data_IF_956049005101
#
_entry.id   IF_956049005101
#
_cell.length_a   1.000
_cell.length_b   1.000
_cell.length_c   1.000
_cell.angle_alpha   90.00
_cell.angle_beta   90.00
_cell.angle_gamma   90.00
#
_symmetry.space_group_name_H-M   'P 1'
#
loop_
_entity.id
_entity.type
_entity.pdbx_description
1 polymer ?
#
# COMPACT_ATOMS: atom_id res chain seq x y z
N UNK A 1 17.90 -22.11 34.00
CA UNK A 1 17.54 -22.16 32.10
C UNK A 1 16.64 -20.69 31.89
N UNK A 2 17.09 -20.10 30.94
CA UNK A 2 16.73 -18.67 30.84
C UNK A 2 15.44 -18.90 30.21
N UNK A 3 13.92 -18.61 30.63
CA UNK A 3 12.96 -18.91 29.89
C UNK A 3 12.84 -18.53 28.45
N UNK A 4 11.98 -19.26 27.50
CA UNK A 4 11.81 -18.71 26.19
C UNK A 4 11.21 -17.61 26.32
N UNK A 5 11.21 -16.66 25.20
CA UNK A 5 9.82 -15.75 25.10
C UNK A 5 9.09 -15.90 24.21
N UNK A 6 8.24 -16.10 25.01
CA UNK A 6 6.60 -16.43 24.99
C UNK A 6 5.69 -15.72 23.12
N UNK A 7 5.62 -15.74 22.50
CA UNK A 7 5.59 -15.02 21.31
C UNK A 7 4.13 -14.15 21.56
N UNK A 8 4.49 -13.06 21.39
CA UNK A 8 2.94 -11.87 22.24
C UNK A 8 2.40 -11.73 21.14
N UNK A 9 1.00 -12.48 21.82
CA UNK A 9 -0.62 -12.22 20.78
C UNK A 9 -0.53 -11.34 19.66
N UNK A 10 -0.02 -10.16 20.00
CA UNK A 10 -0.18 -9.15 19.86
C UNK A 10 0.72 -8.84 17.88
N UNK A 11 1.37 -10.20 17.68
CA UNK A 11 2.77 -9.87 16.59
C UNK A 11 1.98 -10.59 15.58
N UNK A 12 0.36 -10.50 15.32
CA UNK A 12 -0.31 -10.89 14.30
C UNK A 12 0.32 -9.94 12.84
N UNK A 13 1.09 -10.88 11.57
CA UNK A 13 1.50 -10.12 10.64
C UNK A 13 0.32 -9.48 10.46
N UNK A 14 0.88 -8.29 9.90
CA UNK A 14 -0.22 -6.70 9.78
C UNK A 14 -0.59 -7.38 8.19
N UNK A 15 -1.58 -7.15 7.62
CA UNK A 15 -2.34 -7.26 6.41
C UNK A 15 -1.21 -6.77 5.08
N UNK A 16 -1.02 -7.23 4.57
CA UNK A 16 0.26 -7.14 3.57
C UNK A 16 -0.35 -5.93 2.69
N UNK A 17 0.29 -4.35 2.68
CA UNK A 17 0.21 -3.52 2.11
C UNK A 17 1.32 -2.41 1.38
N UNK A 18 1.27 -2.51 0.66
CA UNK A 18 1.81 -1.65 -0.91
C UNK A 18 1.89 -0.23 -1.16
N UNK A 19 2.61 0.29 -1.19
CA UNK A 19 2.67 2.28 -1.22
C UNK A 19 3.38 2.12 -3.39
N UNK A 20 3.01 2.45 -3.61
CA UNK A 20 3.24 3.12 -4.83
C UNK A 20 3.77 4.45 -4.90
N UNK A 21 5.24 4.53 -5.21
CA UNK A 21 5.09 6.48 -5.45
C UNK A 21 5.53 6.59 -6.43
N UNK A 22 4.66 7.07 -7.73
CA UNK A 22 4.98 7.71 -8.77
C UNK A 22 3.70 6.86 -9.61
N UNK A 23 3.11 8.17 -10.03
CA UNK A 23 1.92 7.48 -11.34
C UNK A 23 2.53 7.58 -12.70
N UNK A 24 3.23 6.80 -13.17
CA UNK A 24 3.46 6.97 -14.71
C UNK A 24 2.60 5.40 -15.04
N UNK A 25 2.90 5.09 -16.43
CA UNK A 25 2.63 3.77 -16.91
C UNK A 25 2.36 2.92 -16.03
N UNK A 26 4.22 2.79 -15.99
CA UNK A 26 4.62 1.18 -14.95
C UNK A 26 3.82 1.57 -13.35
N UNK A 27 3.75 2.29 -12.93
CA UNK A 27 3.61 2.82 -11.34
C UNK A 27 1.84 2.58 -11.33
N UNK A 28 0.98 2.61 -12.36
CA UNK A 28 -0.43 2.77 -12.58
C UNK A 28 -1.04 1.43 -12.91
N UNK A 29 -0.27 0.72 -13.94
CA UNK A 29 -0.43 -0.82 -13.61
C UNK A 29 0.04 -1.89 -12.97
N UNK A 30 0.89 -1.11 -11.86
CA UNK A 30 1.29 -2.14 -10.44
C UNK A 30 0.59 -1.35 -9.64
N UNK A 31 -0.11 -0.45 -9.64
CA UNK A 31 -1.34 -0.44 -8.29
C UNK A 31 -2.14 -0.51 -8.61
N UNK A 32 -2.53 -0.71 -9.89
CA UNK A 32 -4.04 -1.85 -10.37
C UNK A 32 -3.56 -3.20 -9.87
N UNK A 33 -2.86 -3.98 -10.60
CA UNK A 33 -2.33 -5.40 -10.14
C UNK A 33 -2.52 -5.52 -8.69
N UNK A 34 -1.98 -4.87 -7.66
CA UNK A 34 -2.19 -4.89 -6.24
C UNK A 34 -3.57 -4.73 -5.76
N UNK A 35 -4.15 -3.50 -6.23
CA UNK A 35 -5.69 -3.53 -6.15
C UNK A 35 -6.52 -4.71 -6.57
N UNK A 36 -6.73 -5.15 -7.62
CA UNK A 36 -6.94 -6.45 -8.42
C UNK A 36 -6.67 -7.67 -7.29
N UNK A 37 -5.49 -7.75 -7.01
CA UNK A 37 -5.45 -8.96 -5.75
C UNK A 37 -5.83 -8.47 -4.13
N UNK A 38 -6.46 -7.84 -3.94
CA UNK A 38 -7.07 -7.31 -2.96
C UNK A 38 -5.88 -6.70 -1.98
N UNK A 39 -4.61 -6.55 -2.56
CA UNK A 39 -4.04 -5.83 -1.36
C UNK A 39 -4.25 -4.48 -1.16
N UNK A 40 -3.83 -3.93 -0.02
CA UNK A 40 -4.33 -2.88 0.58
C UNK A 40 -2.86 -1.65 0.07
N UNK A 41 -3.43 -0.72 -0.91
CA UNK A 41 -2.52 -0.28 -2.00
C UNK A 41 -2.48 1.48 -1.57
N UNK A 42 -1.72 2.21 -1.65
CA UNK A 42 -1.56 3.25 -1.07
C UNK A 42 -0.91 4.11 -2.42
N UNK A 43 -1.29 4.89 -3.18
CA UNK A 43 -0.68 6.02 -3.85
C UNK A 43 0.04 7.53 -3.40
N UNK A 44 1.26 7.54 -3.97
CA UNK A 44 0.88 9.24 -3.95
C UNK A 44 1.72 9.43 -5.71
N UNK A 45 1.54 11.16 -5.57
CA UNK A 45 2.38 11.57 -6.90
C UNK A 45 3.05 12.76 -6.58
N UNK A 46 4.17 13.14 -7.21
CA UNK A 46 4.86 14.27 -7.31
C UNK A 46 3.90 14.91 -7.76
N UNK A 47 2.78 15.08 -8.73
CA UNK A 47 2.02 15.74 -9.87
C UNK A 47 0.80 15.37 -9.81
N UNK A 48 -0.61 16.56 -9.26
CA UNK A 48 -1.45 15.44 -8.66
C UNK A 48 -2.40 15.35 -10.53
N UNK A 49 -3.43 14.97 -10.26
CA UNK A 49 -4.15 14.36 -11.68
C UNK A 49 -3.99 12.93 -12.45
N UNK A 50 -3.06 12.53 -11.80
CA UNK A 50 -2.77 10.92 -11.86
C UNK A 50 -3.69 9.78 -11.50
N UNK A 51 -4.64 10.18 -10.17
CA UNK A 51 -4.54 9.41 -9.09
C UNK A 51 -6.42 8.85 -8.82
N UNK A 52 -7.04 9.55 -9.83
CA UNK A 52 -8.79 9.46 -9.93
C UNK A 52 -9.10 8.24 -10.33
N UNK A 53 -8.57 7.48 -11.51
CA UNK A 53 -9.17 5.93 -11.52
C UNK A 53 -8.48 5.12 -10.60
N UNK A 54 -7.62 5.22 -9.90
CA UNK A 54 -6.68 4.25 -8.69
C UNK A 54 -7.74 4.35 -7.37
N UNK A 55 -7.44 5.70 -7.05
CA UNK A 55 -8.65 6.18 -5.68
C UNK A 55 -9.85 5.30 -5.99
N UNK A 56 -11.02 5.82 -7.41
CA UNK A 56 -12.17 4.96 -7.38
C UNK A 56 -12.04 3.49 -7.49
N UNK A 57 -10.90 3.15 -7.71
CA UNK A 57 -10.85 1.16 -7.47
C UNK A 57 -10.37 1.10 -5.76
N UNK A 58 -10.36 1.45 -4.93
CA UNK A 58 -10.04 1.57 -4.09
C UNK A 58 -8.39 2.17 -3.43
N UNK A 59 -7.93 2.59 -4.43
CA UNK A 59 -6.49 3.09 -3.83
C UNK A 59 -6.64 4.41 -2.41
N UNK A 60 -5.53 4.04 -1.40
CA UNK A 60 -5.73 5.16 -0.59
C UNK A 60 -4.98 6.57 -1.09
N UNK A 61 -5.33 7.51 -1.48
CA UNK A 61 -4.25 8.47 -1.72
C UNK A 61 -3.73 9.06 -0.90
N UNK A 62 -2.49 9.31 -0.67
CA UNK A 62 -1.37 10.11 0.20
C UNK A 62 -1.31 11.30 0.10
N UNK A 63 -1.24 12.38 0.89
CA UNK A 63 -1.15 13.58 0.89
C UNK A 63 0.30 13.99 0.35
N UNK A 64 1.03 13.45 1.49
CA UNK A 64 2.59 13.55 1.20
C UNK A 64 3.26 12.34 1.49
N UNK A 65 4.80 12.60 1.02
CA UNK A 65 5.36 11.60 0.59
C UNK A 65 6.18 11.11 2.12
N UNK A 66 6.16 12.04 3.61
CA UNK A 66 7.02 11.78 5.00
C UNK A 66 6.53 10.75 5.42
#
# INVERSE_FOLDING_TARGET
MPSSPQPNPDQRPAPLSVTVLGLGPMGRALAGAFLAAGVRTTVWNRTPGREADLVERGAVLAASAE
#
